data_IF_381842713483
#
_entry.id   IF_381842713483
#
_cell.length_a   1.000
_cell.length_b   1.000
_cell.length_c   1.000
_cell.angle_alpha   90.00
_cell.angle_beta   90.00
_cell.angle_gamma   90.00
#
_symmetry.space_group_name_H-M   'P 1'
#
loop_
_entity.id
_entity.type
_entity.pdbx_description
1 polymer ?
#
# COMPACT_ATOMS: atom_id res chain seq x y z
N UNK A 1 -30.18 -6.71 35.21
CA UNK A 1 -29.29 -7.10 36.11
C UNK A 1 -28.17 -6.51 34.87
N UNK A 2 -26.81 -5.73 35.69
CA UNK A 2 -25.64 -5.64 35.60
C UNK A 2 -24.42 -6.42 35.62
N UNK A 3 -23.82 -6.98 35.19
CA UNK A 3 -22.54 -7.75 35.57
C UNK A 3 -21.76 -7.26 35.87
N UNK A 4 -20.85 -6.91 37.08
CA UNK A 4 -19.97 -6.88 37.99
C UNK A 4 -18.83 -7.68 37.08
N UNK A 5 -17.58 -7.22 36.67
CA UNK A 5 -16.79 -8.57 36.26
C UNK A 5 -15.45 -7.95 36.92
N UNK A 6 -15.36 -8.67 37.96
CA UNK A 6 -14.19 -9.02 39.35
C UNK A 6 -13.49 -9.60 38.70
N UNK A 7 -11.95 -8.71 38.18
CA UNK A 7 -10.93 -8.74 37.67
C UNK A 7 -9.77 -8.90 39.27
N UNK A 8 -9.58 -9.93 39.27
CA UNK A 8 -8.65 -10.23 40.49
C UNK A 8 -7.25 -9.98 40.13
N UNK A 9 -6.70 -8.63 40.27
CA UNK A 9 -5.22 -8.32 40.14
C UNK A 9 -4.16 -8.17 41.27
N UNK A 10 -2.83 -8.74 40.35
CA UNK A 10 -2.00 -9.34 41.65
C UNK A 10 -1.25 -8.09 42.82
N UNK A 11 -1.28 -8.43 43.52
CA UNK A 11 -0.91 -7.35 44.81
C UNK A 11 0.32 -6.76 44.52
N UNK A 12 1.29 -6.48 43.41
CA UNK A 12 2.21 -5.68 43.21
C UNK A 12 1.56 -4.60 42.31
N UNK A 13 0.61 -5.25 41.72
CA UNK A 13 -0.10 -4.06 40.90
C UNK A 13 -1.09 -3.06 41.28
N UNK A 14 -1.54 -3.95 42.36
CA UNK A 14 -2.30 -2.82 43.48
C UNK A 14 -1.85 -1.91 44.25
N UNK A 15 -0.45 -2.48 44.34
CA UNK A 15 0.81 -1.47 45.22
C UNK A 15 1.12 -0.35 43.95
N UNK A 16 1.72 -0.76 42.99
CA UNK A 16 1.70 0.44 41.91
C UNK A 16 0.92 1.66 41.83
N UNK A 17 -0.48 0.93 41.54
CA UNK A 17 -1.83 1.59 41.27
C UNK A 17 -1.76 2.80 42.69
N UNK A 18 -1.64 2.24 44.00
CA UNK A 18 -1.98 3.17 45.23
C UNK A 18 -0.44 4.60 45.92
N UNK A 19 0.74 4.19 44.11
CA UNK A 19 1.82 4.97 44.55
C UNK A 19 1.51 5.81 43.76
N UNK A 20 0.44 5.89 42.97
CA UNK A 20 0.30 6.88 41.55
C UNK A 20 -0.68 7.91 41.40
N UNK A 21 -1.06 7.44 43.27
CA UNK A 21 -1.82 9.01 43.59
C UNK A 21 -1.20 10.36 44.56
N UNK A 22 -0.82 10.82 43.36
CA UNK A 22 -1.17 12.37 44.06
C UNK A 22 -1.91 12.98 42.78
N UNK A 23 -2.99 13.36 43.81
CA UNK A 23 -3.42 15.07 43.91
C UNK A 23 -3.49 15.77 42.94
N UNK A 24 -4.65 16.08 42.08
CA UNK A 24 -4.98 16.85 42.00
C UNK A 24 -4.77 17.48 40.69
N UNK A 25 -4.47 16.35 39.47
CA UNK A 25 -4.63 16.62 38.38
C UNK A 25 -5.49 15.62 37.10
N UNK A 26 -6.56 16.39 36.47
CA UNK A 26 -7.71 15.42 36.16
C UNK A 26 -6.94 14.83 34.89
N UNK A 27 -7.51 13.42 34.71
CA UNK A 27 -7.09 13.00 33.81
C UNK A 27 -7.23 13.95 32.08
N UNK A 28 -7.75 14.65 32.20
CA UNK A 28 -8.05 14.99 30.46
C UNK A 28 -6.31 16.20 30.51
N UNK A 29 -5.93 16.88 31.82
CA UNK A 29 -5.17 17.82 31.51
C UNK A 29 -3.71 16.98 31.15
N UNK A 30 -3.55 15.80 31.71
CA UNK A 30 -2.23 15.18 31.99
C UNK A 30 -2.10 14.55 30.26
N UNK A 31 -3.85 14.32 29.46
CA UNK A 31 -3.91 13.68 28.12
C UNK A 31 -3.22 15.00 26.80
N UNK A 32 -4.24 15.89 27.44
CA UNK A 32 -3.40 17.85 26.75
C UNK A 32 -1.74 17.93 27.20
N UNK A 33 -1.42 17.50 28.02
CA UNK A 33 -0.02 17.71 28.12
C UNK A 33 1.43 16.62 27.82
N UNK A 34 0.66 15.58 27.37
CA UNK A 34 1.29 14.67 26.65
C UNK A 34 1.29 14.10 25.59
N UNK A 35 0.00 15.55 24.80
CA UNK A 35 0.02 15.67 23.40
C UNK A 35 1.28 16.83 23.17
N UNK A 36 1.35 17.59 24.13
CA UNK A 36 1.75 18.99 23.65
C UNK A 36 3.82 19.02 23.93
N UNK A 37 4.01 17.88 25.16
CA UNK A 37 5.40 17.82 25.41
C UNK A 37 6.19 16.48 24.26
N UNK A 38 5.34 16.20 23.72
CA UNK A 38 6.05 15.41 21.69
C UNK A 38 6.30 16.19 21.57
N UNK A 39 6.15 17.31 20.79
CA UNK A 39 6.37 18.30 19.91
C UNK A 39 7.84 18.87 19.94
N UNK A 40 8.55 18.83 20.71
CA UNK A 40 10.27 19.45 20.75
C UNK A 40 10.91 18.52 21.03
N UNK A 41 11.66 18.50 20.10
CA UNK A 41 13.12 17.44 20.55
C UNK A 41 13.44 16.79 19.64
N UNK A 42 13.48 16.39 18.13
CA UNK A 42 15.23 15.90 17.51
C UNK A 42 14.23 15.71 16.03
N UNK A 43 14.98 16.43 15.48
CA UNK A 43 14.69 16.51 14.00
C UNK A 43 16.04 16.04 13.36
N UNK A 44 15.55 15.41 11.96
CA UNK A 44 15.02 15.25 11.24
C UNK A 44 14.48 14.14 10.65
N UNK A 45 13.21 14.75 9.40
CA UNK A 45 13.23 13.89 8.58
C UNK A 45 12.41 11.95 8.22
N UNK A 46 11.47 12.17 8.73
CA UNK A 46 10.26 11.46 8.41
C UNK A 46 9.01 11.64 8.22
N UNK A 47 8.62 12.04 6.90
CA UNK A 47 7.10 12.39 6.31
C UNK A 47 5.74 12.06 7.65
N UNK A 48 5.95 13.31 8.30
CA UNK A 48 4.05 13.73 7.94
C UNK A 48 3.56 14.08 6.85
N UNK A 49 3.35 13.06 6.23
CA UNK A 49 2.36 12.99 4.92
C UNK A 49 0.85 13.17 5.73
N UNK A 50 0.55 14.49 5.68
CA UNK A 50 -0.96 15.37 5.59
C UNK A 50 -0.43 14.61 4.28
N UNK A 51 -1.87 13.71 3.94
CA UNK A 51 -2.27 13.16 2.69
C UNK A 51 -3.15 14.44 2.57
N UNK A 52 -2.82 15.32 1.36
CA UNK A 52 -4.16 16.21 0.92
C UNK A 52 -3.97 15.81 -0.54
N UNK A 53 -5.00 14.90 0.18
CA UNK A 53 -6.14 14.36 -1.49
C UNK A 53 -5.56 13.66 -2.53
N UNK A 54 -4.49 13.75 -2.71
CA UNK A 54 -4.01 13.19 -4.54
C UNK A 54 -3.71 12.02 -4.03
N UNK A 55 -4.17 10.72 -4.06
CA UNK A 55 -3.91 9.80 -4.59
C UNK A 55 -2.55 9.32 -5.00
N UNK A 56 -1.51 8.62 -4.11
CA UNK A 56 -0.20 8.44 -4.50
C UNK A 56 -0.54 7.13 -6.00
N UNK A 57 0.67 6.59 -7.02
CA UNK A 57 0.50 5.82 -7.93
C UNK A 57 0.45 4.73 -7.56
N UNK A 58 1.05 4.35 -5.97
CA UNK A 58 0.68 3.08 -5.31
C UNK A 58 -0.81 2.96 -5.16
N UNK A 59 -0.97 3.83 -4.74
CA UNK A 59 -2.80 3.29 -4.12
C UNK A 59 -3.83 3.69 -5.42
N UNK A 60 -3.21 4.48 -6.67
CA UNK A 60 -4.06 4.58 -7.73
C UNK A 60 -3.69 2.96 -8.58
N UNK A 61 -2.46 2.41 -8.32
CA UNK A 61 -2.42 0.91 -8.67
C UNK A 61 -3.24 -0.22 -8.22
N UNK A 62 -3.33 -0.19 -6.66
CA UNK A 62 -4.04 -1.36 -6.09
C UNK A 62 -5.39 -0.85 -6.39
N UNK A 63 -5.98 0.11 -6.76
CA UNK A 63 -7.76 0.70 -6.89
C UNK A 63 -7.42 -0.11 -8.53
N UNK A 64 -6.47 0.20 -8.99
CA UNK A 64 -6.67 -0.45 -10.59
C UNK A 64 -6.54 -2.01 -10.70
N UNK A 65 -5.83 -2.11 -9.70
CA UNK A 65 -5.18 -3.83 -9.79
C UNK A 65 -7.00 -4.59 -9.32
N UNK A 66 -8.08 -3.91 -7.94
CA UNK A 66 -8.98 -4.80 -7.71
C UNK A 66 -10.22 -4.47 -9.29
N UNK A 67 -9.93 -3.20 -9.67
CA UNK A 67 -11.09 -3.28 -10.96
C UNK A 67 -10.60 -3.79 -11.80
N UNK A 68 -10.00 -3.63 -12.57
CA UNK A 68 -9.36 -4.27 -13.57
C UNK A 68 -8.85 -5.68 -13.54
N UNK A 69 -7.79 -6.02 -13.26
CA UNK A 69 -7.62 -7.12 -13.13
C UNK A 69 -8.74 -8.85 -12.78
N UNK A 70 -8.41 -9.72 -13.85
CA UNK A 70 -8.98 -10.60 -13.65
C UNK A 70 -9.22 -11.41 -12.19
N UNK A 71 -10.35 -12.00 -11.30
CA UNK A 71 -9.96 -13.11 -10.86
C UNK A 71 -10.20 -12.74 -8.99
N UNK A 72 -9.80 -13.37 -8.18
CA UNK A 72 -9.90 -12.73 -6.71
C UNK A 72 -9.06 -13.77 -5.74
N UNK A 73 -9.23 -13.72 -4.74
CA UNK A 73 -8.18 -13.85 -3.71
C UNK A 73 -6.38 -13.92 -4.23
N UNK A 74 -5.69 -14.78 -3.90
CA UNK A 74 -4.34 -15.07 -4.08
C UNK A 74 -4.31 -14.87 -5.08
N UNK A 75 -4.87 -15.01 -6.37
CA UNK A 75 -4.92 -14.83 -7.90
C UNK A 75 -4.77 -13.41 -8.34
N UNK A 76 -5.51 -12.65 -7.12
CA UNK A 76 -5.80 -11.13 -7.21
C UNK A 76 -4.47 -10.45 -6.90
N UNK A 77 -3.97 -11.24 -5.75
CA UNK A 77 -2.58 -10.31 -5.02
C UNK A 77 -1.26 -10.93 -6.24
N UNK A 78 -1.38 -11.62 -6.35
CA UNK A 78 -0.51 -12.11 -7.28
C UNK A 78 -0.18 -11.41 -9.02
N UNK A 79 -1.40 -11.03 -9.46
CA UNK A 79 -1.80 -9.97 -10.10
C UNK A 79 -1.23 -8.66 -9.68
N UNK A 80 -1.59 -8.26 -8.42
CA UNK A 80 -1.68 -6.82 -8.25
C UNK A 80 0.38 -6.72 -7.90
N UNK A 81 0.80 -7.51 -7.63
CA UNK A 81 2.20 -7.79 -7.21
C UNK A 81 2.71 -7.47 -8.96
N UNK A 82 2.41 -8.38 -9.85
CA UNK A 82 2.57 -8.19 -11.33
C UNK A 82 2.71 -7.00 -11.74
N UNK A 83 1.35 -6.13 -11.32
CA UNK A 83 1.05 -4.42 -12.10
C UNK A 83 1.79 -3.81 -11.24
N UNK A 84 2.04 -3.88 -9.99
CA UNK A 84 3.43 -2.76 -9.08
C UNK A 84 4.62 -2.96 -10.30
N UNK A 85 4.85 -4.74 -10.42
CA UNK A 85 6.54 -4.53 -10.86
C UNK A 85 6.51 -3.87 -12.42
N UNK A 86 5.25 -4.03 -12.93
CA UNK A 86 5.38 -3.54 -14.55
C UNK A 86 5.74 -1.85 -14.26
N UNK A 87 4.77 -1.39 -13.17
CA UNK A 87 4.92 0.06 -12.72
C UNK A 87 6.22 0.81 -11.95
N UNK A 88 7.03 -0.33 -11.48
CA UNK A 88 8.49 -0.08 -11.03
C UNK A 88 8.91 0.18 -11.75
N UNK A 89 9.22 -1.21 -12.83
CA UNK A 89 10.14 -1.28 -14.33
C UNK A 89 9.90 -0.25 -15.27
N UNK A 90 8.64 0.60 -15.26
CA UNK A 90 8.50 1.68 -15.96
C UNK A 90 9.08 2.98 -15.58
N UNK A 91 8.93 3.17 -14.08
CA UNK A 91 9.26 4.09 -13.44
C UNK A 91 11.49 4.41 -13.68
N UNK A 92 11.75 3.01 -13.39
CA UNK A 92 13.23 2.53 -13.38
C UNK A 92 13.78 2.74 -14.45
N UNK A 93 13.41 2.27 -15.85
CA UNK A 93 13.96 2.27 -16.92
C UNK A 93 13.57 3.59 -17.58
N UNK A 94 12.10 4.23 -17.52
CA UNK A 94 11.36 5.42 -18.03
C UNK A 94 10.82 5.28 -18.93
N UNK A 95 11.20 4.12 -19.71
CA UNK A 95 10.51 3.49 -21.64
C UNK A 95 10.27 2.06 -21.55
N UNK A 96 9.39 1.31 -21.46
CA UNK A 96 9.64 0.17 -21.84
C UNK A 96 8.27 -0.40 -22.77
N UNK A 97 8.97 -1.13 -23.74
CA UNK A 97 7.92 -1.83 -24.29
C UNK A 97 7.78 -3.07 -23.82
N UNK A 98 6.25 -3.58 -24.61
CA UNK A 98 5.67 -5.21 -24.37
C UNK A 98 6.61 -5.96 -24.81
N UNK A 99 7.38 -6.19 -25.05
CA UNK A 99 8.41 -7.01 -25.18
C UNK A 99 9.45 -7.20 -23.86
N UNK A 100 10.40 -5.86 -23.43
CA UNK A 100 10.54 -5.47 -21.76
C UNK A 100 9.71 -6.27 -20.85
N UNK A 101 8.70 -5.72 -20.85
CA UNK A 101 7.97 -6.39 -19.92
C UNK A 101 7.66 -7.97 -19.36
N UNK A 102 7.33 -8.13 -20.66
CA UNK A 102 7.69 -10.07 -21.23
C UNK A 102 8.81 -10.57 -20.62
N UNK A 103 10.29 -10.21 -20.91
CA UNK A 103 11.42 -10.39 -20.48
C UNK A 103 11.72 -10.09 -19.28
N UNK A 104 11.49 -8.97 -18.63
CA UNK A 104 12.07 -9.02 -17.07
C UNK A 104 11.06 -8.86 -16.40
N UNK A 105 9.97 -8.90 -16.52
CA UNK A 105 9.08 -8.38 -15.20
C UNK A 105 8.29 -9.90 -14.84
N UNK A 106 7.85 -10.58 -16.08
CA UNK A 106 7.20 -11.82 -16.40
C UNK A 106 7.88 -12.84 -15.63
N UNK A 107 8.94 -12.99 -15.71
CA UNK A 107 9.41 -14.54 -15.31
C UNK A 107 9.52 -14.17 -13.93
N UNK A 108 9.68 -13.81 -13.09
CA UNK A 108 9.48 -13.69 -11.75
C UNK A 108 7.91 -12.69 -11.24
N UNK A 109 7.25 -11.92 -12.07
CA UNK A 109 5.94 -12.10 -11.81
C UNK A 109 4.68 -12.75 -12.72
N UNK A 110 4.59 -13.69 -12.72
CA UNK A 110 3.92 -14.45 -13.58
C UNK A 110 2.09 -14.18 -13.71
N UNK A 111 2.27 -14.11 -12.31
CA UNK A 111 0.40 -13.77 -12.01
C UNK A 111 -0.55 -15.07 -12.23
N UNK A 112 0.06 -16.55 -12.09
CA UNK A 112 -0.70 -17.50 -12.56
C UNK A 112 -1.14 -17.50 -14.13
N UNK A 113 0.02 -16.93 -14.93
CA UNK A 113 -0.21 -17.36 -16.56
C UNK A 113 1.15 -17.93 -16.71
N UNK A 114 0.65 -19.54 -16.92
CA UNK A 114 1.95 -20.70 -16.67
C UNK A 114 1.81 -21.05 -17.84
N UNK A 115 0.80 -21.60 -18.25
CA UNK A 115 0.23 -22.78 -18.98
C UNK A 115 -0.20 -22.07 -20.35
N UNK A 116 -0.60 -22.74 -21.50
CA UNK A 116 -0.75 -22.43 -22.57
C UNK A 116 0.64 -22.19 -23.86
N UNK A 117 0.36 -22.07 -25.08
CA UNK A 117 1.01 -21.75 -26.27
C UNK A 117 2.21 -20.65 -25.68
N UNK A 118 1.34 -19.13 -25.04
CA UNK A 118 2.31 -18.41 -24.99
C UNK A 118 1.61 -17.43 -24.12
N UNK A 119 2.34 -18.04 -23.03
CA UNK A 119 1.69 -17.59 -21.44
C UNK A 119 1.95 -15.94 -20.94
N UNK A 120 3.19 -15.69 -21.24
CA UNK A 120 3.70 -14.08 -21.72
C UNK A 120 2.54 -13.36 -22.13
N UNK A 121 2.00 -13.73 -23.57
CA UNK A 121 1.39 -12.83 -24.28
C UNK A 121 0.16 -12.57 -23.49
N UNK A 122 -0.59 -14.36 -23.20
CA UNK A 122 -2.15 -13.52 -22.14
C UNK A 122 -1.79 -13.12 -20.99
N UNK A 123 -0.74 -13.27 -20.16
CA UNK A 123 -0.27 -12.43 -19.01
C UNK A 123 -0.26 -10.72 -19.63
N UNK A 124 0.23 -10.26 -20.70
CA UNK A 124 0.34 -9.04 -20.79
C UNK A 124 -1.03 -8.35 -21.33
N UNK A 125 -1.37 -9.48 -22.39
CA UNK A 125 -2.95 -8.95 -22.73
C UNK A 125 -4.14 -8.86 -22.35
N UNK A 126 -4.18 -9.56 -21.21
CA UNK A 126 -5.36 -10.35 -20.37
C UNK A 126 -5.29 -9.22 -19.32
N UNK A 127 -4.52 -9.10 -18.56
CA UNK A 127 -4.42 -8.59 -17.14
C UNK A 127 -3.13 -7.50 -17.18
N UNK A 128 -2.40 -6.68 -17.79
CA UNK A 128 -1.32 -5.78 -17.39
C UNK A 128 -1.69 -4.40 -18.29
N UNK A 129 -2.03 -4.79 -19.93
CA UNK A 129 -2.27 -4.18 -20.37
C UNK A 129 -3.61 -2.96 -20.35
N UNK A 130 -4.38 -3.80 -20.49
CA UNK A 130 -5.74 -2.88 -19.57
C UNK A 130 -5.98 -2.03 -18.48
N UNK A 131 -5.20 -2.90 -17.29
CA UNK A 131 -4.78 -2.40 -15.67
C UNK A 131 -4.01 -1.28 -15.87
N UNK A 132 -2.84 -0.94 -16.76
CA UNK A 132 -1.49 -0.27 -16.80
C UNK A 132 -2.16 0.82 -17.93
N UNK A 133 -3.58 0.64 -18.96
CA UNK A 133 -3.99 1.39 -19.36
C UNK A 133 -4.48 2.88 -18.87
N UNK A 134 -5.34 2.28 -17.25
CA UNK A 134 -6.05 3.01 -16.35
C UNK A 134 -5.20 3.60 -15.29
N UNK A 135 -4.46 3.15 -15.26
CA UNK A 135 -3.15 3.41 -14.42
C UNK A 135 -2.81 4.67 -15.21
N UNK A 136 -2.54 4.95 -16.61
CA UNK A 136 -1.92 6.00 -16.88
C UNK A 136 -3.17 6.83 -16.96
N UNK A 137 -4.32 6.79 -17.12
CA UNK A 137 -5.52 7.48 -17.07
C UNK A 137 -5.67 8.42 -15.87
N UNK A 138 -5.32 7.36 -14.98
CA UNK A 138 -5.62 8.12 -13.44
C UNK A 138 -4.75 8.46 -12.85
N UNK A 139 -3.39 8.55 -12.91
CA UNK A 139 -2.08 8.78 -12.43
C UNK A 139 -1.51 9.87 -13.28
N UNK A 140 -1.65 10.08 -14.19
CA UNK A 140 -0.73 10.95 -15.16
C UNK A 140 0.76 11.02 -15.07
N UNK A 141 1.42 10.47 -14.09
CA UNK A 141 2.44 9.84 -13.91
C UNK A 141 3.16 9.12 -15.21
N UNK A 142 2.15 8.16 -15.53
CA UNK A 142 2.48 7.08 -16.53
C UNK A 142 1.66 7.76 -17.96
N UNK A 143 2.15 7.60 -18.93
CA UNK A 143 1.91 7.75 -20.18
C UNK A 143 1.27 6.23 -20.98
N UNK A 144 0.21 6.26 -21.94
CA UNK A 144 0.00 5.13 -22.57
C UNK A 144 1.19 4.93 -23.30
N UNK A 145 1.12 3.88 -24.29
CA UNK A 145 1.73 3.40 -25.21
C UNK A 145 1.65 4.55 -26.37
N UNK A 146 2.66 5.32 -27.06
CA UNK A 146 2.47 5.83 -28.41
C UNK A 146 2.47 4.73 -29.52
N UNK A 147 2.75 4.77 -30.95
CA UNK A 147 2.91 4.97 -31.93
C UNK A 147 3.37 3.49 -32.07
N UNK A 148 4.79 3.83 -31.65
CA UNK A 148 5.58 2.26 -31.37
C UNK A 148 5.34 1.37 -30.51
N UNK A 149 4.51 1.84 -29.60
CA UNK A 149 4.34 0.49 -28.51
C UNK A 149 4.69 0.99 -27.15
N UNK A 150 5.60 1.92 -27.29
CA UNK A 150 6.50 2.11 -25.69
C UNK A 150 5.97 3.06 -24.47
N UNK A 151 5.41 2.64 -23.56
CA UNK A 151 5.48 3.27 -22.66
C UNK A 151 6.44 3.98 -21.88
N UNK A 152 5.63 4.79 -21.05
CA UNK A 152 6.69 5.90 -20.77
C UNK A 152 6.17 6.48 -19.08
#
# INVERSE_FOLDING_TARGET
>A
MRMSITISVSDEVANELSERKEQDDSHNDVIQRLLDDRQTTDEPDRDMVEDTGEASLADIVDTVADDELPGSGAKLEARREALHAVVEYLQTEGTASRADFTEDVYPDHKAGYTNGEDPAYSWWSNAMCPALGTVAERSGDIQKADTSGDWS
#
